data_IF_602896162218
#
_entry.id   IF_602896162218
#
_cell.length_a   1.000
_cell.length_b   1.000
_cell.length_c   1.000
_cell.angle_alpha   90.00
_cell.angle_beta   90.00
_cell.angle_gamma   90.00
#
_symmetry.space_group_name_H-M   'P 1'
#
loop_
_entity.id
_entity.type
_entity.pdbx_description
1 polymer ?
#
# COMPACT_ATOMS: atom_id res chain seq x y z
N UNK A 1 -2.18 -0.35 1.13
CA UNK A 1 -0.96 -1.63 1.80
C UNK A 1 -1.34 -2.71 2.20
N UNK A 2 -1.22 -3.93 2.00
CA UNK A 2 -2.00 -4.63 2.72
C UNK A 2 -1.25 -6.02 3.08
N UNK A 3 -1.57 -6.56 4.53
CA UNK A 3 -0.85 -8.10 4.70
C UNK A 3 -1.14 -9.24 3.86
N UNK A 4 -0.69 -9.79 3.26
CA UNK A 4 -1.01 -11.38 2.41
C UNK A 4 -1.97 -11.87 2.93
N UNK A 5 -1.91 -12.04 4.39
CA UNK A 5 -3.12 -12.83 5.28
C UNK A 5 -3.94 -12.50 5.85
N UNK A 6 -4.07 -11.09 5.64
CA UNK A 6 -5.39 -10.64 6.40
C UNK A 6 -6.36 -11.18 5.85
N UNK A 7 -7.19 -11.93 6.56
CA UNK A 7 -8.59 -12.71 7.01
C UNK A 7 -9.87 -11.50 7.24
N UNK A 8 -9.33 -10.42 7.93
CA UNK A 8 -10.48 -9.12 8.61
C UNK A 8 -10.83 -8.72 7.23
N UNK A 9 -9.99 -8.53 6.11
CA UNK A 9 -10.47 -7.51 5.26
C UNK A 9 -8.99 -8.19 3.58
N UNK A 10 -10.02 -8.88 3.54
CA UNK A 10 -9.31 -10.09 2.26
C UNK A 10 -8.68 -9.20 1.02
N UNK A 11 -7.29 -9.97 1.17
CA UNK A 11 -6.27 -9.01 -0.07
C UNK A 11 -6.94 -8.74 -1.00
N UNK A 12 -7.66 -9.74 -1.70
CA UNK A 12 -8.60 -9.65 -3.23
C UNK A 12 -9.37 -8.04 -3.37
N UNK A 13 -9.84 -7.30 -2.21
CA UNK A 13 -10.93 -6.26 -2.35
C UNK A 13 -9.36 -4.68 -2.49
N UNK A 14 -8.66 -5.17 -2.25
CA UNK A 14 -7.16 -3.96 -2.90
C UNK A 14 -6.65 -4.42 -4.06
N UNK A 15 -6.53 -5.99 -4.60
CA UNK A 15 -6.12 -5.90 -5.92
C UNK A 15 -7.14 -5.41 -6.95
N UNK A 16 -8.68 -5.98 -6.48
CA UNK A 16 -9.86 -5.26 -7.29
C UNK A 16 -9.88 -3.94 -7.39
N UNK A 17 -9.25 -2.54 -6.27
CA UNK A 17 -9.19 -1.52 -6.46
C UNK A 17 -8.03 -1.07 -7.01
N UNK A 18 -7.44 -1.51 -6.87
CA UNK A 18 -5.46 -1.36 -7.71
C UNK A 18 -5.91 -1.52 -9.35
N UNK A 19 -6.46 -2.80 -9.54
CA UNK A 19 -6.96 -2.71 -11.03
C UNK A 19 -7.80 -2.19 -11.62
N UNK A 20 -8.90 -1.82 -10.88
CA UNK A 20 -9.87 -0.32 -11.55
C UNK A 20 -9.26 1.18 -11.65
N UNK A 21 -8.32 1.40 -10.56
CA UNK A 21 -7.42 2.71 -10.77
C UNK A 21 -6.28 2.32 -11.78
N UNK A 22 -5.71 1.18 -11.84
CA UNK A 22 -4.71 0.87 -13.55
C UNK A 22 -5.29 1.19 -14.87
N UNK A 23 -6.72 0.91 -14.70
CA UNK A 23 -7.24 0.41 -15.78
C UNK A 23 -8.26 2.23 -16.01
N UNK A 24 -8.13 3.06 -15.64
CA UNK A 24 -8.19 4.81 -15.53
C UNK A 24 -7.26 5.33 -15.53
N UNK A 25 -5.89 4.76 -15.58
CA UNK A 25 -4.42 5.66 -15.87
C UNK A 25 -4.88 6.33 -14.63
N UNK A 26 -4.87 6.14 -13.37
CA UNK A 26 -4.60 6.89 -12.47
C UNK A 26 -3.49 6.52 -11.79
N UNK A 27 -2.53 7.09 -11.00
CA UNK A 27 -1.40 6.51 -10.62
C UNK A 27 -1.78 5.76 -8.99
N UNK A 28 -1.21 4.70 -9.18
CA UNK A 28 -1.40 4.13 -8.25
C UNK A 28 -0.43 3.02 -7.78
N UNK A 29 -0.38 2.35 -6.77
CA UNK A 29 1.12 1.35 -6.03
C UNK A 29 0.05 0.77 -5.22
N UNK A 30 0.02 -0.83 -5.06
CA UNK A 30 0.18 -1.88 -4.43
C UNK A 30 1.03 -2.60 -3.87
N UNK A 31 1.22 -2.33 -2.71
CA UNK A 31 2.23 -3.05 -1.93
C UNK A 31 1.48 -4.19 -0.98
N UNK A 32 2.16 -5.25 -0.89
CA UNK A 32 1.71 -6.71 -0.34
C UNK A 32 2.83 -7.06 0.64
N UNK A 33 2.62 -7.21 1.82
CA UNK A 33 3.52 -7.78 2.97
C UNK A 33 3.33 -9.14 3.02
N UNK A 34 3.95 -10.17 2.21
CA UNK A 34 4.09 -11.46 2.74
C UNK A 34 4.06 -11.79 4.26
N UNK A 35 2.98 -12.77 4.15
CA UNK A 35 2.87 -13.53 5.40
C UNK A 35 2.20 -12.67 7.19
N UNK A 36 1.94 -11.35 6.41
CA UNK A 36 1.44 -10.41 7.39
C UNK A 36 -0.22 -10.79 7.61
N UNK A 37 -0.85 -10.17 8.55
CA UNK A 37 -2.32 -9.96 8.39
C UNK A 37 -2.54 -8.75 8.45
N UNK A 38 -3.78 -8.60 9.23
CA UNK A 38 -4.30 -7.14 9.11
C UNK A 38 -3.20 -5.91 9.53
N UNK A 39 -2.58 -6.72 10.69
CA UNK A 39 -1.35 -5.58 12.01
C UNK A 39 0.11 -6.27 11.33
N UNK A 40 1.11 -5.22 10.57
CA UNK A 40 2.26 -5.39 10.44
C UNK A 40 3.24 -5.94 11.78
N UNK A 41 3.96 -6.77 11.64
CA UNK A 41 4.48 -7.01 13.48
C UNK A 41 5.83 -6.65 12.87
N UNK A 42 6.49 -7.95 11.50
CA UNK A 42 8.05 -7.54 11.42
C UNK A 42 8.53 -5.92 11.00
N UNK A 43 9.47 -5.59 11.95
CA UNK A 43 10.04 -4.14 12.33
C UNK A 43 10.38 -3.69 10.38
N UNK A 44 10.85 -3.98 10.19
CA UNK A 44 11.53 -3.61 8.78
C UNK A 44 10.30 -3.34 7.69
N UNK A 45 9.01 -4.09 7.72
CA UNK A 45 8.08 -4.07 7.19
C UNK A 45 7.18 -2.89 7.40
N UNK A 46 7.20 -2.54 8.61
CA UNK A 46 6.60 -1.09 9.87
C UNK A 46 7.67 0.04 9.04
N UNK A 47 8.85 -0.02 9.26
CA UNK A 47 10.14 0.69 8.25
C UNK A 47 9.51 1.23 6.91
N UNK A 48 9.57 0.06 6.21
CA UNK A 48 9.20 0.07 4.76
C UNK A 48 8.13 0.90 4.08
N UNK A 49 6.61 0.33 4.96
CA UNK A 49 5.65 0.93 5.19
C UNK A 49 5.82 2.72 5.21
N UNK A 50 6.59 3.08 6.11
CA UNK A 50 6.25 4.46 6.72
C UNK A 50 7.70 5.11 5.42
N UNK A 51 8.58 4.60 5.07
CA UNK A 51 9.30 5.40 4.49
C UNK A 51 8.60 5.62 2.65
N UNK A 52 7.59 4.16 2.81
CA UNK A 52 6.85 4.59 1.29
C UNK A 52 5.36 5.52 1.41
N UNK A 53 5.12 5.75 2.20
CA UNK A 53 4.40 6.78 2.67
C UNK A 53 4.54 7.93 2.32
N UNK A 54 5.66 8.31 3.38
CA UNK A 54 6.67 9.83 3.01
C UNK A 54 7.35 10.11 1.44
N UNK A 55 7.55 8.96 0.71
CA UNK A 55 7.65 9.39 -0.38
C UNK A 55 6.39 9.48 -1.55
N UNK A 56 5.79 8.65 -1.08
CA UNK A 56 4.01 9.13 -1.63
C UNK A 56 3.96 10.61 -1.40
N UNK A 57 3.99 10.98 0.02
CA UNK A 57 3.36 12.66 0.22
C UNK A 57 4.40 13.61 -0.55
N UNK A 58 5.86 12.99 -0.57
CA UNK A 58 6.99 13.72 -0.86
C UNK A 58 6.73 14.00 -2.70
N UNK A 59 6.10 12.86 -3.45
CA UNK A 59 5.93 13.28 -4.98
C UNK A 59 3.66 14.05 -5.36
N UNK A 60 3.47 13.54 -4.73
CA UNK A 60 2.34 14.12 -4.98
C UNK A 60 1.31 15.25 -3.94
N UNK A 61 1.98 15.33 -2.40
CA UNK A 61 1.86 16.34 -1.81
C UNK A 61 1.88 17.47 -1.75
N UNK A 62 3.78 17.32 -1.32
CA UNK A 62 4.63 18.32 -1.37
C UNK A 62 4.54 19.36 -2.23
N UNK A 63 3.57 20.61 -2.79
CA UNK A 63 4.33 21.25 -3.68
C UNK A 63 5.67 22.69 -3.39
N UNK A 64 6.43 22.31 -3.69
CA UNK A 64 7.94 22.72 -4.51
C UNK A 64 7.17 24.34 -4.98
N UNK A 65 5.94 25.38 -4.30
CA UNK A 65 5.89 26.46 -4.36
C UNK A 65 7.28 27.53 -4.11
#
# INVERSE_FOLDING_TARGET
>A
MCGEKDFNVPLINSEQMYQALRSLNVPTQLVIYPGENHTLKKPSYIQDRLERMIEWYDRYLLKND
#
